data_IF_875496372268
#
_entry.id   IF_875496372268
#
_cell.length_a   1.000
_cell.length_b   1.000
_cell.length_c   1.000
_cell.angle_alpha   90.00
_cell.angle_beta   90.00
_cell.angle_gamma   90.00
#
_symmetry.space_group_name_H-M   'P 1'
#
loop_
_entity.id
_entity.type
_entity.pdbx_description
1 polymer ?
#
# COMPACT_ATOMS: atom_id res chain seq x y z
N UNK A 1 -42.76 33.63 41.55
CA UNK A 1 -42.51 32.39 40.09
C UNK A 1 -43.47 33.26 39.08
N UNK A 2 -42.60 33.81 37.98
CA UNK A 2 -42.82 34.52 37.05
C UNK A 2 -43.95 33.15 36.04
N UNK A 3 -45.47 33.20 35.49
CA UNK A 3 -46.04 32.25 34.27
C UNK A 3 -45.60 32.74 33.34
N UNK A 4 -44.48 31.16 32.46
CA UNK A 4 -43.93 30.95 31.52
C UNK A 4 -44.93 30.61 30.61
N UNK A 5 -45.35 31.71 29.78
CA UNK A 5 -46.34 31.50 28.80
C UNK A 5 -45.91 30.30 27.75
N UNK A 6 -47.35 29.22 27.28
CA UNK A 6 -46.65 28.36 26.11
C UNK A 6 -45.86 29.05 25.23
N UNK A 7 -46.25 30.18 24.96
CA UNK A 7 -45.40 30.98 23.83
C UNK A 7 -44.13 31.00 23.81
N UNK A 8 -43.79 31.61 25.10
CA UNK A 8 -42.06 31.94 25.65
C UNK A 8 -41.44 30.24 25.79
N UNK A 9 -42.36 29.43 25.72
CA UNK A 9 -41.46 28.00 25.68
C UNK A 9 -41.21 27.74 24.12
N UNK A 10 -42.04 27.75 23.26
CA UNK A 10 -42.27 27.62 21.80
C UNK A 10 -40.85 28.42 21.33
N UNK A 11 -41.08 29.59 21.38
CA UNK A 11 -39.80 30.60 21.20
C UNK A 11 -38.25 30.47 22.07
N UNK A 12 -38.21 29.75 22.88
CA UNK A 12 -36.86 29.01 23.31
C UNK A 12 -36.45 27.60 22.93
N UNK A 13 -37.53 27.07 22.22
CA UNK A 13 -37.02 25.88 21.67
C UNK A 13 -35.88 26.13 20.28
N UNK A 14 -34.84 24.77 20.25
CA UNK A 14 -33.49 24.50 19.74
C UNK A 14 -33.97 23.99 18.17
N UNK A 15 -35.76 23.48 17.90
CA UNK A 15 -36.12 22.86 16.83
C UNK A 15 -37.11 23.96 16.30
N UNK A 16 -37.36 24.17 14.86
CA UNK A 16 -38.37 25.10 14.45
C UNK A 16 -39.73 24.11 14.55
N UNK A 17 -40.49 25.29 15.47
CA UNK A 17 -42.11 24.78 15.27
C UNK A 17 -42.75 25.09 14.12
N UNK A 18 -43.18 24.46 12.90
CA UNK A 18 -44.25 25.23 11.78
C UNK A 18 -45.74 24.51 12.19
N UNK A 19 -46.71 25.48 11.73
CA UNK A 19 -47.71 25.18 11.66
C UNK A 19 -48.45 25.79 9.76
N UNK A 20 -48.63 24.58 9.00
CA UNK A 20 -49.22 24.90 7.95
C UNK A 20 -50.87 24.23 7.73
N UNK A 21 -51.42 24.87 6.54
CA UNK A 21 -52.49 24.84 6.19
C UNK A 21 -53.15 23.54 5.04
N UNK A 22 -53.79 22.78 4.82
CA UNK A 22 -54.04 21.62 4.16
C UNK A 22 -53.24 21.96 2.89
N UNK A 23 -52.93 22.89 2.04
CA UNK A 23 -52.13 23.58 0.98
C UNK A 23 -50.59 23.59 1.49
N UNK A 24 -50.19 23.44 2.61
CA UNK A 24 -48.53 23.33 2.94
C UNK A 24 -48.74 24.73 2.88
N UNK A 25 -49.22 25.66 2.73
CA UNK A 25 -48.43 27.38 3.01
C UNK A 25 -48.25 27.17 5.07
N UNK A 26 -47.27 28.21 5.01
CA UNK A 26 -46.79 28.78 6.12
C UNK A 26 -47.57 29.06 6.68
N UNK A 27 -48.64 29.03 8.04
CA UNK A 27 -49.70 29.88 8.63
C UNK A 27 -48.96 30.49 10.24
N UNK A 28 -47.68 29.57 10.44
CA UNK A 28 -47.22 30.23 12.10
C UNK A 28 -45.47 29.17 11.76
N UNK A 29 -44.69 29.96 12.17
CA UNK A 29 -43.27 29.09 12.49
C UNK A 29 -42.91 30.00 13.72
N UNK A 30 -41.98 29.15 14.75
CA UNK A 30 -41.23 29.61 15.60
C UNK A 30 -39.75 30.11 15.32
N UNK A 31 -39.32 31.16 15.98
CA UNK A 31 -38.02 31.94 15.93
C UNK A 31 -36.95 31.07 15.21
N UNK A 32 -37.11 29.81 15.60
CA UNK A 32 -35.96 28.76 15.33
C UNK A 32 -35.84 28.17 13.90
N UNK A 33 -36.93 29.26 13.19
CA UNK A 33 -37.60 28.81 11.86
C UNK A 33 -35.89 29.47 10.48
N UNK A 34 -35.79 30.62 11.38
CA UNK A 34 -34.78 31.69 10.86
C UNK A 34 -33.52 31.01 11.02
N UNK A 35 -33.21 30.29 12.19
CA UNK A 35 -31.82 29.70 12.41
C UNK A 35 -31.67 28.29 10.80
N UNK A 36 -32.83 27.23 10.82
CA UNK A 36 -32.44 26.29 10.01
C UNK A 36 -33.06 26.48 8.73
N UNK A 37 -34.13 27.46 8.19
CA UNK A 37 -34.20 27.05 7.24
C UNK A 37 -33.74 28.94 6.35
N UNK A 38 -33.51 29.90 7.25
CA UNK A 38 -32.92 31.42 6.92
C UNK A 38 -34.04 32.24 6.59
N UNK A 39 -35.10 31.90 6.46
CA UNK A 39 -36.33 32.88 6.63
C UNK A 39 -36.87 33.48 8.11
N UNK A 40 -36.83 34.92 8.00
CA UNK A 40 -37.54 35.30 9.56
C UNK A 40 -38.96 34.51 9.29
N UNK A 41 -39.59 35.21 10.64
CA UNK A 41 -40.73 34.22 10.41
C UNK A 41 -41.88 35.15 9.95
N UNK A 42 -41.68 36.74 9.62
CA UNK A 42 -42.74 37.16 8.86
C UNK A 42 -42.33 36.43 6.84
N UNK A 43 -41.30 36.92 7.18
CA UNK A 43 -41.35 36.29 5.24
C UNK A 43 -41.72 34.84 5.13
N UNK A 44 -41.67 33.37 6.31
CA UNK A 44 -41.83 32.56 6.23
C UNK A 44 -43.50 32.25 5.68
N UNK A 45 -44.23 33.43 6.71
CA UNK A 45 -45.54 33.20 6.44
C UNK A 45 -46.23 33.23 5.49
N UNK A 46 -47.15 32.43 4.42
CA UNK A 46 -47.95 32.12 3.65
C UNK A 46 -46.34 31.25 2.49
N UNK A 47 -45.41 31.33 3.04
CA UNK A 47 -44.63 30.34 1.82
C UNK A 47 -45.12 29.17 1.86
N UNK A 48 -44.88 28.47 0.67
CA UNK A 48 -45.18 27.26 0.58
C UNK A 48 -44.34 25.89 1.09
N UNK A 49 -44.59 25.01 1.74
CA UNK A 49 -42.75 24.35 2.62
C UNK A 49 -42.61 23.62 1.44
N UNK A 50 -43.38 23.09 0.79
CA UNK A 50 -42.93 22.15 -0.51
C UNK A 50 -42.24 22.47 -1.58
N UNK A 51 -42.12 24.17 -1.74
CA UNK A 51 -40.92 24.58 -2.58
C UNK A 51 -39.62 24.91 -2.35
N UNK A 52 -39.62 24.90 -0.68
CA UNK A 52 -38.21 24.53 -0.18
C UNK A 52 -37.81 23.32 -0.41
N UNK A 53 -38.30 22.32 -0.31
CA UNK A 53 -37.99 20.74 -0.62
C UNK A 53 -37.05 20.82 -1.82
N UNK A 54 -36.10 19.99 -1.60
CA UNK A 54 -35.13 19.38 -2.49
C UNK A 54 -35.86 18.99 -3.67
N UNK A 55 -35.37 19.07 -4.97
CA UNK A 55 -36.24 17.95 -5.64
C UNK A 55 -36.29 16.79 -5.54
N UNK A 56 -35.36 16.09 -5.18
CA UNK A 56 -35.50 14.49 -5.66
C UNK A 56 -36.17 13.92 -4.12
N UNK A 57 -36.46 14.63 -3.36
CA UNK A 57 -37.54 14.57 -2.07
C UNK A 57 -38.36 14.73 -2.20
N UNK A 58 -38.97 15.16 -3.39
CA UNK A 58 -40.18 16.23 -3.41
C UNK A 58 -41.61 14.98 -3.11
N UNK A 59 -41.59 14.03 -3.95
CA UNK A 59 -42.52 13.14 -4.35
C UNK A 59 -42.89 12.09 -3.15
N UNK A 60 -41.48 11.84 -2.06
CA UNK A 60 -41.77 10.95 -1.04
C UNK A 60 -42.61 12.20 0.05
N UNK A 61 -41.83 13.60 -0.02
CA UNK A 61 -42.52 14.55 1.17
C UNK A 61 -43.66 14.60 0.87
N UNK A 62 -44.66 14.75 -0.50
CA UNK A 62 -45.85 14.82 -0.95
C UNK A 62 -46.90 13.56 0.03
N UNK A 63 -46.48 12.36 -0.49
CA UNK A 63 -46.97 10.82 0.18
C UNK A 63 -46.92 10.81 1.27
N UNK A 64 -46.05 11.49 2.43
CA UNK A 64 -45.72 11.25 3.39
C UNK A 64 -46.96 12.86 4.45
N UNK A 65 -46.73 13.38 3.95
CA UNK A 65 -47.77 15.08 3.98
C UNK A 65 -49.30 14.00 3.98
N UNK A 66 -49.60 13.61 2.99
CA UNK A 66 -51.23 12.92 2.43
C UNK A 66 -51.81 12.26 3.54
N UNK A 67 -50.68 11.23 4.45
CA UNK A 67 -50.53 10.18 5.28
C UNK A 67 -50.88 11.21 6.41
N UNK A 68 -50.48 11.87 6.84
CA UNK A 68 -50.24 12.69 7.68
C UNK A 68 -52.18 13.19 7.83
N UNK A 69 -52.50 14.04 6.80
CA UNK A 69 -53.54 14.26 6.38
C UNK A 69 -54.69 12.55 6.84
N UNK A 70 -54.46 12.24 6.14
CA UNK A 70 -55.40 10.97 6.24
C UNK A 70 -55.59 10.29 8.29
N UNK A 71 -54.64 10.90 8.77
CA UNK A 71 -54.53 10.57 10.58
C UNK A 71 -53.95 10.19 11.01
N UNK A 72 -52.50 9.50 10.24
CA UNK A 72 -51.50 9.05 10.19
C UNK A 72 -50.33 9.71 11.30
N UNK A 73 -49.96 9.62 12.51
CA UNK A 73 -48.84 10.52 13.35
C UNK A 73 -47.78 10.02 12.52
N UNK A 74 -47.23 11.11 12.30
CA UNK A 74 -45.65 11.15 12.09
C UNK A 74 -44.97 11.01 13.20
N UNK A 75 -43.74 9.92 13.62
CA UNK A 75 -42.75 10.35 14.32
C UNK A 75 -41.57 10.42 13.75
N UNK A 76 -41.01 9.90 12.53
CA UNK A 76 -40.36 9.94 11.95
C UNK A 76 -39.95 10.12 10.36
N UNK A 77 -39.47 11.15 9.68
CA UNK A 77 -39.43 11.47 8.44
C UNK A 77 -38.64 12.56 8.28
N UNK A 78 -37.03 11.73 7.44
CA UNK A 78 -36.09 12.89 6.80
C UNK A 78 -36.10 12.82 5.65
N UNK A 79 -36.11 14.26 5.35
CA UNK A 79 -35.78 14.62 3.90
C UNK A 79 -35.16 15.81 3.65
N UNK A 80 -34.48 16.65 2.62
CA UNK A 80 -33.61 17.83 2.73
C UNK A 80 -34.35 18.78 1.98
N UNK A 81 -34.17 20.02 2.54
CA UNK A 81 -34.55 21.61 2.71
C UNK A 81 -33.56 22.41 1.31
N UNK A 82 -33.85 23.09 0.75
CA UNK A 82 -33.00 24.31 0.52
C UNK A 82 -33.24 25.57 1.01
N UNK A 83 -32.32 25.99 1.65
CA UNK A 83 -32.33 26.94 2.73
C UNK A 83 -32.16 28.26 1.88
N UNK A 84 -32.76 29.39 2.63
CA UNK A 84 -32.62 31.13 1.28
C UNK A 84 -31.17 31.12 1.31
N UNK A 85 -30.23 31.05 1.85
CA UNK A 85 -29.00 30.85 1.06
C UNK A 85 -28.44 29.97 -0.15
N UNK A 86 -29.44 29.08 -0.23
CA UNK A 86 -29.66 28.15 -0.83
C UNK A 86 -28.59 26.82 -0.46
N UNK A 87 -28.10 26.66 0.50
CA UNK A 87 -27.39 25.37 1.39
C UNK A 87 -28.56 24.61 1.35
N UNK A 88 -28.27 23.28 1.29
CA UNK A 88 -28.99 22.39 2.03
C UNK A 88 -28.78 21.96 3.51
N UNK A 89 -29.99 21.42 4.02
CA UNK A 89 -30.12 21.06 5.24
C UNK A 89 -31.51 20.10 5.14
N UNK A 90 -30.62 19.05 5.94
CA UNK A 90 -31.53 17.62 6.59
C UNK A 90 -32.08 17.48 7.56
N UNK A 91 -33.54 17.58 7.42
CA UNK A 91 -34.30 17.94 8.82
C UNK A 91 -34.65 16.71 8.69
N UNK A 92 -35.28 16.19 10.07
CA UNK A 92 -36.15 15.18 11.12
C UNK A 92 -37.66 15.93 11.12
N UNK A 93 -38.68 15.15 10.58
CA UNK A 93 -40.19 15.87 10.88
C UNK A 93 -40.68 15.00 11.63
N UNK A 94 -41.62 15.75 13.02
CA UNK A 94 -42.42 15.04 13.21
C UNK A 94 -43.73 15.69 13.06
N UNK A 95 -44.77 15.40 12.66
CA UNK A 95 -45.79 15.72 12.70
C UNK A 95 -47.13 15.24 12.62
N UNK A 96 -48.34 16.09 13.31
CA UNK A 96 -49.81 15.73 13.51
C UNK A 96 -50.57 16.69 12.91
N UNK A 97 -51.80 16.11 12.02
CA UNK A 97 -52.80 16.33 11.48
C UNK A 97 -53.99 16.86 12.67
N UNK A 98 -54.53 18.37 12.51
CA UNK A 98 -55.63 18.85 13.58
C UNK A 98 -56.90 19.23 12.62
N UNK A 99 -57.80 18.15 12.60
CA UNK A 99 -58.76 17.64 11.86
C UNK A 99 -59.70 19.13 11.59
N UNK A 100 -60.37 19.41 13.16
CA UNK A 100 -60.76 20.51 13.79
C UNK A 100 -60.30 21.95 12.68
N UNK A 101 -59.10 22.19 13.04
CA UNK A 101 -58.67 23.56 12.44
C UNK A 101 -58.19 23.35 11.15
N UNK A 102 -58.21 22.32 9.95
CA UNK A 102 -57.76 21.77 9.20
C UNK A 102 -55.95 22.58 9.32
N UNK A 103 -55.30 22.23 9.32
CA UNK A 103 -53.80 22.60 10.31
C UNK A 103 -52.79 21.30 10.19
N UNK A 104 -51.90 21.54 10.03
CA UNK A 104 -50.65 20.37 10.19
C UNK A 104 -50.00 21.02 11.21
N UNK A 105 -49.62 20.11 11.91
CA UNK A 105 -48.31 21.19 13.31
C UNK A 105 -47.39 20.01 13.21
N UNK A 106 -46.10 20.85 13.02
CA UNK A 106 -44.99 20.00 12.35
C UNK A 106 -43.89 20.35 13.05
N UNK A 107 -43.20 19.70 13.73
CA UNK A 107 -41.29 20.05 14.70
C UNK A 107 -40.52 19.80 13.47
N UNK A 108 -39.78 20.79 13.11
CA UNK A 108 -38.12 20.58 12.61
C UNK A 108 -37.11 20.08 13.33
N UNK A 109 -36.43 19.48 13.34
CA UNK A 109 -34.99 19.24 14.04
C UNK A 109 -33.79 18.83 12.77
N UNK A 110 -32.80 19.70 13.11
CA UNK A 110 -31.96 20.08 12.33
C UNK A 110 -31.02 18.52 12.35
N UNK A 111 -30.74 17.70 11.60
CA UNK A 111 -30.12 16.54 12.01
C UNK A 111 -28.62 16.93 10.77
N UNK A 112 -28.69 17.87 10.16
CA UNK A 112 -27.16 18.21 9.16
C UNK A 112 -26.07 17.51 9.44
N UNK A 113 -25.86 18.16 10.87
CA UNK A 113 -24.38 17.55 11.84
C UNK A 113 -24.15 15.90 11.70
N UNK A 114 -25.57 15.29 12.27
CA UNK A 114 -25.97 14.10 12.81
C UNK A 114 -25.11 13.52 11.23
N UNK A 115 -25.95 13.84 10.24
CA UNK A 115 -25.28 13.15 9.01
C UNK A 115 -24.59 13.43 8.64
N UNK A 116 -23.53 14.61 8.56
CA UNK A 116 -22.39 14.49 8.23
C UNK A 116 -21.60 13.89 9.04
N UNK A 117 -21.71 13.77 10.34
CA UNK A 117 -20.51 12.72 11.47
C UNK A 117 -20.83 11.33 11.14
N UNK A 118 -22.21 10.69 10.65
CA UNK A 118 -22.73 9.96 10.07
C UNK A 118 -21.77 8.78 8.90
N UNK A 119 -22.08 10.01 8.08
CA UNK A 119 -21.42 10.05 6.17
C UNK A 119 -19.81 10.33 6.61
N UNK A 120 -19.27 10.37 7.60
CA UNK A 120 -17.98 10.37 7.72
C UNK A 120 -17.41 9.61 8.27
N UNK A 121 -18.17 9.28 9.69
CA UNK A 121 -17.64 7.52 9.75
C UNK A 121 -17.62 6.39 8.82
N UNK A 122 -18.78 6.34 7.86
CA UNK A 122 -18.90 4.92 7.49
C UNK A 122 -17.97 5.27 6.41
N UNK A 123 -17.59 6.63 6.11
CA UNK A 123 -16.28 6.91 5.16
C UNK A 123 -15.45 5.87 5.54
N UNK A 124 -14.70 6.63 6.67
CA UNK A 124 -13.21 6.21 7.53
C UNK A 124 -13.42 4.32 7.81
N UNK A 125 -15.02 4.06 7.99
CA UNK A 125 -14.97 2.27 8.34
C UNK A 125 -14.38 1.49 6.92
N UNK A 126 -15.12 2.34 6.05
CA UNK A 126 -14.69 2.03 4.62
C UNK A 126 -13.48 1.79 4.32
N UNK A 127 -12.38 3.03 4.30
CA UNK A 127 -11.51 3.00 4.20
C UNK A 127 -10.51 2.16 4.82
N UNK A 128 -10.71 1.96 6.27
CA UNK A 128 -9.74 1.41 7.03
C UNK A 128 -10.33 -0.18 6.67
N UNK A 129 -11.65 -0.63 6.20
CA UNK A 129 -12.10 -1.91 5.50
C UNK A 129 -11.42 -2.27 4.54
N UNK A 130 -11.15 -1.37 3.91
CA UNK A 130 -10.02 -1.67 2.22
C UNK A 130 -8.64 -1.72 2.75
N UNK A 131 -8.37 -0.78 3.49
CA UNK A 131 -6.77 -1.01 3.81
C UNK A 131 -6.45 -2.63 4.48
N UNK A 132 -6.84 -3.43 5.30
CA UNK A 132 -6.88 -4.34 6.27
C UNK A 132 -7.43 -5.56 5.04
N UNK A 133 -8.43 -5.46 3.92
CA UNK A 133 -8.38 -6.55 2.66
C UNK A 133 -7.34 -6.18 1.87
N UNK A 134 -6.58 -5.23 1.52
CA UNK A 134 -5.75 -4.83 0.16
C UNK A 134 -4.41 -6.14 0.26
N UNK A 135 -4.29 -6.48 -0.58
CA UNK A 135 -2.97 -7.77 -0.94
C UNK A 135 -1.96 -6.51 -1.32
N UNK A 136 -2.22 -5.96 -1.80
CA UNK A 136 -1.35 -4.93 -2.32
C UNK A 136 -1.71 -2.94 -2.37
N UNK A 137 -0.25 -2.29 -2.43
CA UNK A 137 -0.66 -0.89 -2.27
C UNK A 137 -1.58 -0.36 -3.51
N UNK A 138 -1.09 -1.01 -5.16
CA UNK A 138 -2.05 0.03 -6.16
C UNK A 138 -3.72 -0.14 -5.59
N UNK A 139 -3.91 -1.68 -5.32
CA UNK A 139 -4.99 -2.01 -5.29
C UNK A 139 -5.72 -1.18 -4.09
N UNK A 140 -5.18 -0.95 -3.06
CA UNK A 140 -5.58 -0.32 -1.99
C UNK A 140 -5.68 1.34 -2.30
N UNK A 141 -5.00 1.78 -2.77
CA UNK A 141 -4.67 3.04 -3.62
C UNK A 141 -5.69 3.56 -4.31
N UNK A 142 -6.55 2.44 -5.39
CA UNK A 142 -7.39 2.48 -6.15
C UNK A 142 -8.44 2.71 -5.78
N UNK A 143 -8.93 1.86 -4.41
CA UNK A 143 -9.76 1.53 -3.57
C UNK A 143 -9.85 2.95 -2.54
N UNK A 144 -9.38 3.77 -2.01
CA UNK A 144 -9.09 4.66 -1.58
C UNK A 144 -9.59 5.84 -2.18
N UNK A 145 -9.02 6.14 -3.77
CA UNK A 145 -9.70 6.91 -4.24
C UNK A 145 -10.93 7.04 -4.86
N UNK A 146 -11.66 5.99 -5.07
CA UNK A 146 -12.59 5.40 -5.55
C UNK A 146 -13.49 5.91 -4.23
N UNK A 147 -13.34 5.95 -2.62
CA UNK A 147 -14.00 6.36 -1.84
C UNK A 147 -14.61 7.95 -1.64
N UNK A 148 -13.05 8.39 -1.76
CA UNK A 148 -12.88 9.96 -1.56
C UNK A 148 -13.31 10.91 -3.06
N UNK A 149 -13.22 9.96 -3.97
CA UNK A 149 -14.21 11.12 -5.24
C UNK A 149 -15.93 10.55 -4.89
N UNK A 150 -16.19 9.75 -4.29
CA UNK A 150 -17.65 9.26 -3.97
C UNK A 150 -18.30 10.48 -2.73
N UNK A 151 -16.89 10.84 -2.39
CA UNK A 151 -17.08 12.27 -0.81
C UNK A 151 -16.83 13.51 -0.84
N UNK A 152 -15.85 13.64 -1.97
CA UNK A 152 -15.43 15.02 -2.02
C UNK A 152 -14.78 15.66 -3.46
N UNK A 153 -14.85 16.60 -3.70
CA UNK A 153 -14.98 16.80 -5.25
C UNK A 153 -13.33 16.85 -5.44
N UNK A 154 -12.49 15.48 -6.13
CA UNK A 154 -11.65 15.19 -6.11
C UNK A 154 -11.41 15.12 -7.51
N UNK A 155 -10.15 16.05 -8.08
CA UNK A 155 -9.64 16.52 -9.26
C UNK A 155 -8.19 14.98 -9.61
N UNK A 156 -7.73 15.23 -8.33
CA UNK A 156 -6.22 14.24 -8.90
C UNK A 156 -6.15 13.49 -7.19
N UNK A 157 -5.49 12.31 -7.84
CA UNK A 157 -5.33 12.18 -6.46
C UNK A 157 -3.72 11.01 -6.62
N UNK A 158 -3.08 11.37 -5.60
CA UNK A 158 -1.62 11.15 -5.88
C UNK A 158 -1.06 10.59 -4.68
N UNK A 159 0.06 9.47 -4.87
CA UNK A 159 0.58 8.97 -3.73
C UNK A 159 2.30 8.69 -3.77
N UNK A 160 3.25 9.50 -3.16
CA UNK A 160 4.43 9.67 -3.59
C UNK A 160 5.29 9.28 -2.18
N UNK A 161 5.87 8.11 -2.40
CA UNK A 161 6.90 7.61 -1.48
C UNK A 161 8.57 8.35 -1.49
N UNK A 162 9.49 8.67 -0.61
CA UNK A 162 10.95 9.00 -0.52
C UNK A 162 12.03 7.73 -0.85
N UNK A 163 12.90 8.02 -1.83
CA UNK A 163 13.68 6.86 -2.44
C UNK A 163 14.82 7.33 -1.21
N UNK A 164 15.82 6.62 -1.23
CA UNK A 164 16.89 6.49 -0.90
C UNK A 164 17.96 7.67 -0.96
N UNK A 165 17.78 7.92 -2.19
CA UNK A 165 18.48 9.18 -3.14
C UNK A 165 18.13 10.85 -2.89
N UNK A 166 17.02 10.85 -1.62
CA UNK A 166 16.36 11.89 -0.99
C UNK A 166 15.39 12.38 -2.07
N UNK A 167 14.96 11.87 -3.20
CA UNK A 167 13.95 12.17 -4.40
C UNK A 167 12.65 11.45 -3.56
N UNK A 168 11.48 11.31 -4.63
CA UNK A 168 10.37 10.46 -4.98
C UNK A 168 10.33 9.88 -5.89
N UNK A 169 9.27 9.14 -5.39
CA UNK A 169 9.21 7.90 -6.26
C UNK A 169 7.51 7.65 -5.89
N UNK A 170 6.62 8.33 -7.22
CA UNK A 170 4.95 8.21 -7.24
C UNK A 170 5.13 6.71 -7.66
N UNK A 171 4.05 6.80 -6.70
CA UNK A 171 3.73 4.75 -6.61
C UNK A 171 2.00 4.63 -6.92
N UNK A 172 1.49 5.98 -7.19
CA UNK A 172 0.27 6.23 -7.40
C UNK A 172 -0.43 7.60 -8.06
N UNK A 173 -1.12 7.90 -9.19
CA UNK A 173 -1.40 8.97 -9.93
C UNK A 173 -3.12 8.83 -10.50
N UNK A 174 -3.63 8.92 -10.05
CA UNK A 174 -4.92 9.10 -10.72
C UNK A 174 -5.62 10.58 -10.73
N UNK A 175 -5.37 10.44 -12.10
CA UNK A 175 -5.47 12.36 -12.94
C UNK A 175 -7.63 12.03 -12.92
N UNK A 176 -8.30 12.63 -12.58
CA UNK A 176 -9.56 13.23 -13.77
C UNK A 176 -9.28 13.46 -14.70
N UNK A 177 -10.60 13.35 -15.32
CA UNK A 177 -10.83 14.08 -16.35
C UNK A 177 -10.56 15.46 -17.39
N UNK A 178 -10.15 16.27 -15.88
CA UNK A 178 -9.45 17.91 -15.90
C UNK A 178 -7.87 17.54 -16.58
N UNK A 179 -8.23 18.69 -17.91
CA UNK A 179 -6.70 18.98 -18.56
C UNK A 179 -5.97 19.15 -17.29
N UNK A 180 -4.81 18.25 -17.06
CA UNK A 180 -3.43 18.48 -16.61
C UNK A 180 -2.73 20.03 -17.09
N UNK A 181 -2.76 20.89 -16.08
CA UNK A 181 -1.41 22.19 -16.23
C UNK A 181 -0.25 21.44 -17.21
N UNK A 182 -0.04 21.98 -18.25
CA UNK A 182 0.95 21.50 -19.22
C UNK A 182 2.21 22.19 -19.32
N UNK A 183 2.62 22.52 -17.68
CA UNK A 183 3.37 22.84 -17.73
C UNK A 183 4.28 21.99 -16.98
N UNK A 184 5.72 21.71 -17.36
CA UNK A 184 6.86 21.34 -16.77
C UNK A 184 7.21 22.03 -15.46
N UNK A 185 6.58 23.54 -15.31
CA UNK A 185 7.00 24.16 -13.66
C UNK A 185 5.93 23.37 -12.67
N UNK A 186 4.88 22.94 -13.61
CA UNK A 186 3.81 22.14 -12.69
C UNK A 186 4.15 21.26 -11.68
N UNK A 187 4.68 20.44 -11.90
CA UNK A 187 5.92 19.29 -11.52
C UNK A 187 6.87 19.55 -10.83
N UNK A 188 7.83 20.52 -11.13
CA UNK A 188 8.76 20.80 -10.15
C UNK A 188 8.38 21.36 -8.99
N UNK A 189 6.86 22.01 -9.40
CA UNK A 189 6.22 22.54 -7.99
C UNK A 189 5.84 22.05 -7.21
N UNK A 190 5.37 20.95 -7.26
CA UNK A 190 4.39 19.53 -6.78
C UNK A 190 5.64 19.20 -5.97
N UNK A 191 7.05 18.67 -6.52
CA UNK A 191 7.83 18.33 -5.79
C UNK A 191 8.55 18.94 -4.56
N UNK A 192 8.59 20.20 -4.67
CA UNK A 192 8.70 21.21 -4.09
C UNK A 192 7.65 21.21 -2.94
N UNK A 193 6.35 21.33 -3.26
CA UNK A 193 5.32 20.97 -2.00
C UNK A 193 5.52 19.60 -1.33
N UNK A 194 6.08 18.38 -1.93
CA UNK A 194 6.27 17.25 -0.95
C UNK A 194 7.45 17.60 -0.23
N UNK A 195 8.29 18.13 -0.60
CA UNK A 195 9.66 18.68 0.24
C UNK A 195 9.09 19.32 1.38
N UNK A 196 8.17 20.45 1.65
CA UNK A 196 7.51 21.27 2.45
C UNK A 196 7.33 20.37 3.17
N UNK A 197 6.39 19.78 2.44
CA UNK A 197 5.17 18.38 3.69
C UNK A 197 6.03 17.81 4.66
N UNK A 198 7.32 17.15 3.91
CA UNK A 198 7.63 16.36 4.95
C UNK A 198 8.81 17.09 5.71
N UNK A 199 9.41 18.06 5.49
CA UNK A 199 10.17 18.72 6.41
C UNK A 199 9.28 19.84 7.15
N UNK A 200 8.24 20.04 7.06
CA UNK A 200 7.30 20.48 8.23
C UNK A 200 6.44 19.25 9.17
N UNK A 201 6.37 18.11 8.52
CA UNK A 201 5.54 16.97 9.03
C UNK A 201 4.62 17.59 9.37
N UNK A 202 3.56 17.87 8.74
CA UNK A 202 2.00 18.42 8.65
C UNK A 202 1.71 18.83 7.26
N UNK A 203 0.27 18.43 7.70
CA UNK A 203 -0.36 19.01 6.33
C UNK A 203 -0.47 20.54 5.69
N UNK A 204 0.16 20.43 4.54
CA UNK A 204 -0.17 21.57 3.33
C UNK A 204 -1.33 21.79 2.59
N UNK A 205 -1.66 22.84 2.60
CA UNK A 205 -2.58 23.90 1.94
C UNK A 205 -2.17 24.60 0.68
N UNK A 206 -2.16 24.30 -0.41
CA UNK A 206 -1.83 25.39 -1.62
C UNK A 206 -2.97 25.55 -2.11
N UNK A 207 -3.36 27.15 -2.61
CA UNK A 207 -4.59 27.35 -3.40
C UNK A 207 -3.62 27.44 -4.50
N UNK A 208 -4.90 26.97 -5.91
CA UNK A 208 -4.16 26.64 -7.03
C UNK A 208 -5.47 27.26 -8.37
N UNK A 209 -4.38 28.32 -8.85
CA UNK A 209 -5.17 29.69 -9.82
C UNK A 209 -6.47 28.73 -10.53
N UNK A 210 -7.48 29.38 -10.56
CA UNK A 210 -8.92 28.82 -11.81
C UNK A 210 -8.43 28.48 -12.77
N UNK A 211 -8.76 27.60 -14.01
CA UNK A 211 -8.57 27.41 -15.00
C UNK A 211 -9.24 28.48 -15.81
N UNK A 212 -7.95 28.86 -17.22
CA UNK A 212 -8.55 30.01 -17.65
C UNK A 212 -9.95 30.00 -18.50
N UNK A 213 -10.47 29.31 -18.30
CA UNK A 213 -11.77 28.67 -18.89
C UNK A 213 -13.02 29.04 -17.91
N UNK A 214 -12.49 29.39 -16.47
CA UNK A 214 -13.18 29.47 -15.60
C UNK A 214 -14.13 31.00 -15.46
N UNK A 215 -15.16 30.99 -15.02
CA UNK A 215 -16.14 32.17 -14.94
C UNK A 215 -16.21 32.79 -13.41
N UNK A 216 -16.49 33.58 -13.39
CA UNK A 216 -16.66 34.45 -11.44
C UNK A 216 -17.38 33.26 -10.35
N UNK A 217 -18.22 32.40 -11.14
CA UNK A 217 -18.57 31.26 -10.12
C UNK A 217 -17.60 29.90 -9.87
N UNK A 218 -16.50 30.13 -10.57
CA UNK A 218 -16.01 28.78 -10.46
C UNK A 218 -15.30 28.22 -9.41
N UNK A 219 -15.63 27.41 -8.39
CA UNK A 219 -15.24 27.07 -7.01
C UNK A 219 -13.43 27.15 -7.42
N UNK A 220 -12.85 27.66 -5.98
CA UNK A 220 -11.69 27.61 -5.29
C UNK A 220 -10.88 26.09 -5.61
N UNK A 221 -9.72 26.13 -6.94
CA UNK A 221 -9.11 24.94 -6.83
C UNK A 221 -7.89 25.03 -5.77
N UNK A 222 -7.95 23.50 -5.11
CA UNK A 222 -6.85 23.55 -4.18
C UNK A 222 -5.58 22.51 -4.25
N UNK A 223 -4.31 22.83 -3.71
CA UNK A 223 -3.33 21.54 -3.58
C UNK A 223 -3.68 21.03 -2.08
N UNK A 224 -3.90 19.89 -1.72
CA UNK A 224 -3.44 19.16 -0.02
C UNK A 224 -2.61 18.16 0.06
N UNK A 225 -1.47 18.86 0.61
CA UNK A 225 -0.49 17.12 1.06
C UNK A 225 -0.60 16.68 2.25
N UNK A 226 -0.41 15.50 2.86
CA UNK A 226 -0.95 15.03 3.92
C UNK A 226 1.04 13.78 4.27
N UNK A 227 1.87 14.03 5.33
CA UNK A 227 2.83 13.67 5.32
C UNK A 227 1.93 12.22 5.91
N UNK A 228 2.49 11.15 5.02
CA UNK A 228 2.66 9.66 4.67
C UNK A 228 3.49 9.36 6.64
N UNK A 229 3.19 9.20 8.25
CA UNK A 229 3.60 8.76 8.72
C UNK A 229 4.50 7.82 8.78
N UNK A 230 6.11 7.89 9.23
CA UNK A 230 6.56 6.47 10.11
C UNK A 230 7.55 7.59 10.62
N UNK A 231 8.21 6.09 11.52
CA UNK A 231 8.61 6.42 13.23
C UNK A 231 9.56 7.95 12.66
N UNK A 232 10.78 8.17 12.69
CA UNK A 232 11.45 9.24 12.94
C UNK A 232 11.53 10.22 11.93
N UNK A 233 11.16 9.42 10.16
CA UNK A 233 10.81 10.18 9.08
C UNK A 233 9.72 9.74 8.50
N UNK A 234 9.07 11.21 7.45
CA UNK A 234 8.07 10.60 6.72
C UNK A 234 8.20 9.64 5.72
N UNK A 235 7.59 8.75 4.97
CA UNK A 235 7.62 7.57 4.38
C UNK A 235 7.38 8.36 2.89
N UNK A 236 6.44 9.48 2.83
CA UNK A 236 6.23 9.70 1.48
C UNK A 236 5.06 11.20 1.75
N UNK A 237 4.47 10.95 0.92
CA UNK A 237 3.22 12.04 0.91
C UNK A 237 2.22 11.54 0.23
N UNK A 238 0.66 11.84 0.59
CA UNK A 238 -0.22 11.76 0.71
C UNK A 238 -0.99 12.89 -0.59
N UNK A 239 -1.20 13.16 -1.50
CA UNK A 239 -1.32 14.54 -2.31
C UNK A 239 -2.94 14.09 -2.92
N UNK A 240 -3.78 15.45 -2.68
CA UNK A 240 -5.02 15.40 -3.22
C UNK A 240 -5.32 17.41 -4.17
N UNK A 241 -5.85 17.02 -5.11
CA UNK A 241 -6.58 18.06 -5.84
C UNK A 241 -7.66 18.27 -5.81
N UNK A 242 -8.17 19.46 -5.67
CA UNK A 242 -10.17 19.62 -5.23
C UNK A 242 -10.40 20.84 -5.38
N UNK A 243 -11.69 20.91 -5.52
CA UNK A 243 -12.56 21.72 -5.46
C UNK A 243 -13.17 21.89 -3.92
N UNK A 244 -12.98 22.79 -3.90
CA UNK A 244 -13.68 24.00 -2.76
C UNK A 244 -15.24 24.16 -3.12
N UNK A 245 -15.99 23.55 -2.29
CA UNK A 245 -17.46 24.11 -1.93
C UNK A 245 -18.04 24.09 -1.11
N UNK A 246 -19.25 24.48 -0.17
CA UNK A 246 -20.03 24.61 0.71
C UNK A 246 -20.37 22.99 1.48
N UNK A 247 -20.80 22.57 0.01
CA UNK A 247 -21.06 20.94 0.31
C UNK A 247 -19.52 20.28 0.30
N UNK A 248 -18.71 20.18 0.09
CA UNK A 248 -17.39 19.90 -0.15
C UNK A 248 -16.50 20.40 0.69
N UNK A 249 -16.08 21.41 1.60
CA UNK A 249 -15.16 22.37 1.93
C UNK A 249 -13.94 21.38 2.49
N UNK A 250 -12.59 22.63 2.41
CA UNK A 250 -11.03 21.65 2.12
C UNK A 250 -10.93 20.75 3.60
N UNK A 251 -11.61 21.53 4.71
CA UNK A 251 -11.33 20.63 5.95
C UNK A 251 -11.93 19.35 6.11
N UNK A 252 -12.94 18.62 5.29
CA UNK A 252 -13.41 17.51 5.29
C UNK A 252 -12.32 16.89 4.31
N UNK A 253 -11.66 17.44 3.48
CA UNK A 253 -11.10 16.86 2.44
C UNK A 253 -9.56 16.43 3.39
N UNK A 254 -9.11 17.54 3.92
CA UNK A 254 -7.84 17.90 5.00
C UNK A 254 -8.04 16.09 5.93
N UNK A 255 -9.36 16.38 6.94
CA UNK A 255 -9.55 15.21 8.02
C UNK A 255 -9.37 13.84 7.18
N UNK A 256 -10.14 13.87 6.04
CA UNK A 256 -10.02 12.57 5.52
C UNK A 256 -8.85 11.78 4.88
N UNK A 257 -8.13 12.76 4.49
CA UNK A 257 -6.32 12.32 3.93
C UNK A 257 -5.62 12.22 5.20
N UNK A 258 -5.56 12.83 6.56
CA UNK A 258 -5.19 12.53 7.78
C UNK A 258 -5.31 11.62 8.05
N UNK A 259 -6.77 11.42 8.08
CA UNK A 259 -7.31 9.60 8.19
C UNK A 259 -6.91 8.43 7.27
N UNK A 260 -6.50 9.13 6.27
CA UNK A 260 -6.27 7.93 5.48
C UNK A 260 -4.31 8.03 5.34
N UNK A 261 -3.64 8.83 5.87
CA UNK A 261 -2.53 8.64 6.05
C UNK A 261 -1.71 7.16 6.62
N UNK A 262 -2.56 7.15 7.92
CA UNK A 262 -2.35 6.18 8.73
C UNK A 262 -2.20 4.61 7.78
N UNK A 263 -3.31 4.50 7.53
CA UNK A 263 -4.21 3.57 6.70
C UNK A 263 -2.91 3.05 5.58
N UNK A 264 -2.72 3.95 5.12
CA UNK A 264 -1.68 3.30 3.69
C UNK A 264 -0.13 3.09 4.81
N UNK A 265 -0.16 4.14 5.22
CA UNK A 265 1.31 3.86 6.36
C UNK A 265 1.48 2.05 6.47
N UNK A 266 0.14 1.72 7.50
CA UNK A 266 0.50 0.36 8.09
C UNK A 266 0.75 -0.76 6.79
N UNK A 267 -0.27 -0.05 5.52
CA UNK A 267 0.04 -0.79 4.34
C UNK A 267 1.13 -1.35 3.78
N UNK A 268 1.92 -0.52 3.94
CA UNK A 268 3.10 0.55 3.27
C UNK A 268 4.67 -0.92 4.36
N UNK A 269 4.13 -0.65 5.33
CA UNK A 269 5.04 -1.22 6.61
C UNK A 269 4.57 -2.80 6.32
N UNK A 270 3.41 -3.08 6.67
CA UNK A 270 3.21 -4.61 6.30
C UNK A 270 3.79 -4.87 5.07
N UNK A 271 4.13 -4.67 3.86
CA UNK A 271 4.08 -5.28 2.35
C UNK A 271 6.17 -5.36 2.88
N UNK A 272 6.65 -4.10 3.15
CA UNK A 272 7.95 -4.11 3.30
C UNK A 272 8.73 -5.10 4.88
N UNK A 273 7.85 -5.14 5.76
CA UNK A 273 8.32 -6.56 6.75
C UNK A 273 7.93 -7.57 6.29
N UNK A 274 7.15 -7.94 5.32
CA UNK A 274 6.99 -9.19 4.22
C UNK A 274 7.87 -9.41 3.66
N UNK A 275 8.11 -8.31 3.06
CA UNK A 275 9.49 -8.51 1.51
C UNK A 275 10.89 -8.91 2.39
N UNK A 276 10.40 -8.17 3.62
CA UNK A 276 12.57 -8.29 5.13
C UNK A 276 12.05 -10.24 5.45
N UNK A 277 10.80 -10.32 5.76
CA UNK A 277 11.15 -12.17 6.03
C UNK A 277 10.91 -13.11 5.34
N UNK A 278 10.22 -12.41 3.94
CA UNK A 278 10.67 -12.94 2.54
C UNK A 278 12.24 -13.56 2.31
N UNK A 279 13.24 -12.57 1.89
CA UNK A 279 14.41 -11.82 1.96
C UNK A 279 15.35 -12.40 3.16
N UNK A 280 14.78 -12.69 4.46
CA UNK A 280 15.79 -13.13 5.40
C UNK A 280 15.73 -14.79 5.45
N UNK A 281 14.16 -15.39 4.93
CA UNK A 281 14.00 -16.73 5.08
C UNK A 281 14.68 -17.75 3.58
N UNK A 282 14.94 -16.75 2.52
CA UNK A 282 15.82 -17.34 1.55
C UNK A 282 17.05 -17.07 1.51
N UNK A 283 17.75 -15.76 1.97
CA UNK A 283 19.00 -15.27 1.38
C UNK A 283 19.99 -15.35 2.97
N UNK A 284 21.06 -15.59 2.62
CA UNK A 284 22.11 -15.02 3.50
C UNK A 284 22.20 -13.80 4.08
N UNK A 285 22.58 -13.06 4.91
CA UNK A 285 22.41 -11.88 5.38
C UNK A 285 23.28 -11.47 5.36
N UNK A 286 24.33 -12.10 5.37
CA UNK A 286 25.86 -11.14 5.62
C UNK A 286 26.17 -11.02 3.64
N UNK A 287 26.22 -12.21 2.88
CA UNK A 287 26.28 -12.10 1.81
C UNK A 287 25.24 -11.66 0.48
N UNK A 288 24.39 -12.07 0.62
CA UNK A 288 23.37 -11.57 0.05
C UNK A 288 22.51 -12.72 -1.17
N UNK A 289 23.75 -14.00 -1.09
CA UNK A 289 24.00 -15.39 -1.74
C UNK A 289 22.09 -15.57 -1.34
N UNK A 290 21.62 -16.57 -2.09
CA UNK A 290 20.86 -17.80 -1.52
C UNK A 290 21.47 -18.05 -0.49
N UNK A 291 20.49 -18.87 0.66
CA UNK A 291 20.54 -19.43 1.31
C UNK A 291 20.71 -20.72 1.49
N UNK A 292 20.82 -21.77 2.28
CA UNK A 292 20.44 -22.94 2.16
C UNK A 292 19.06 -23.33 2.01
N UNK A 293 17.89 -23.04 2.02
CA UNK A 293 16.60 -23.38 1.98
C UNK A 293 16.53 -22.74 0.42
N UNK A 294 16.81 -21.40 0.11
CA UNK A 294 16.52 -20.98 -1.36
C UNK A 294 17.37 -22.47 -2.33
N UNK A 295 18.26 -22.64 -1.84
CA UNK A 295 19.33 -23.11 -2.49
C UNK A 295 18.93 -24.91 -2.90
N UNK A 296 18.52 -25.77 -1.65
CA UNK A 296 17.82 -26.78 -1.85
C UNK A 296 16.17 -26.57 -3.10
N UNK A 297 15.99 -25.77 -3.07
CA UNK A 297 14.28 -25.50 -3.74
C UNK A 297 15.02 -25.58 -5.12
N UNK A 298 16.25 -24.39 -5.71
CA UNK A 298 16.78 -24.39 -6.70
C UNK A 298 16.89 -25.84 -7.47
N UNK A 299 18.02 -26.68 -6.55
CA UNK A 299 18.49 -27.80 -6.98
C UNK A 299 17.33 -28.74 -7.30
N UNK A 300 16.34 -28.43 -7.04
CA UNK A 300 14.97 -29.35 -6.78
C UNK A 300 15.16 -29.95 -8.00
N UNK A 301 14.06 -28.11 -8.60
CA UNK A 301 13.77 -27.75 -9.67
C UNK A 301 14.71 -28.31 -11.29
N UNK A 302 15.88 -27.74 -10.36
CA UNK A 302 16.89 -27.94 -11.54
C UNK A 302 17.12 -29.70 -11.86
N UNK A 303 17.37 -30.44 -11.07
CA UNK A 303 16.87 -31.95 -11.03
C UNK A 303 15.98 -32.09 -12.01
N UNK A 304 14.98 -31.80 -11.60
CA UNK A 304 13.71 -31.94 -12.58
C UNK A 304 13.71 -31.44 -13.74
N UNK A 305 14.43 -30.64 -14.28
CA UNK A 305 14.85 -29.88 -14.69
C UNK A 305 15.37 -30.72 -16.53
N UNK A 306 16.68 -31.10 -15.63
CA UNK A 306 17.70 -32.41 -16.31
C UNK A 306 17.25 -33.43 -16.30
N UNK A 307 16.19 -33.82 -15.72
CA UNK A 307 15.54 -35.20 -15.93
C UNK A 307 14.78 -35.40 -16.92
N UNK A 308 14.08 -34.34 -17.09
CA UNK A 308 13.17 -33.95 -18.07
C UNK A 308 13.69 -33.43 -19.57
N UNK A 309 14.21 -32.98 -19.53
CA UNK A 309 15.74 -32.03 -21.16
C UNK A 309 16.66 -33.53 -21.68
N UNK A 310 16.72 -33.98 -20.64
CA UNK A 310 18.23 -35.01 -20.79
C UNK A 310 19.34 -34.49 -20.74
N UNK A 311 19.34 -33.36 -19.58
CA UNK A 311 20.98 -32.78 -19.20
C UNK A 311 21.70 -32.96 -18.50
N UNK A 312 22.55 -32.57 -18.24
CA UNK A 312 23.28 -32.63 -16.73
C UNK A 312 23.30 -31.64 -16.43
N UNK A 313 23.27 -31.48 -14.76
CA UNK A 313 24.20 -29.92 -14.08
C UNK A 313 25.01 -30.65 -13.36
N UNK A 314 25.66 -30.07 -12.81
CA UNK A 314 27.21 -30.09 -11.90
C UNK A 314 26.77 -29.28 -10.67
N UNK A 315 26.78 -29.97 -9.50
CA UNK A 315 27.25 -29.23 -8.11
C UNK A 315 28.53 -29.35 -7.58
N UNK A 316 29.02 -27.87 -7.51
CA UNK A 316 30.20 -27.71 -6.63
C UNK A 316 30.17 -27.49 -5.53
N UNK A 317 30.71 -27.95 -4.41
CA UNK A 317 30.73 -27.36 -3.37
C UNK A 317 32.17 -27.17 -2.93
N UNK A 318 32.02 -25.72 -1.83
CA UNK A 318 33.54 -24.90 -1.70
C UNK A 318 33.38 -24.75 -0.26
N UNK A 319 34.67 -25.15 -0.02
CA UNK A 319 34.99 -24.71 1.27
C UNK A 319 36.22 -23.72 1.50
N UNK A 320 35.95 -22.62 2.67
CA UNK A 320 37.61 -21.66 2.56
C UNK A 320 38.97 -22.46 3.35
N UNK A 321 39.92 -22.78 2.71
CA UNK A 321 40.57 -23.39 3.89
C UNK A 321 41.43 -22.45 4.64
N UNK A 322 41.49 -23.18 6.18
CA UNK A 322 41.62 -21.90 7.04
C UNK A 322 40.92 -20.82 7.62
N UNK A 323 39.76 -20.69 6.84
CA UNK A 323 38.79 -19.20 7.30
C UNK A 323 38.21 -19.30 8.94
N UNK A 324 39.07 -20.16 9.63
CA UNK A 324 38.83 -19.96 11.10
C UNK A 324 40.17 -19.24 11.42
N UNK A 325 41.32 -19.71 10.89
CA UNK A 325 42.59 -19.08 11.10
C UNK A 325 42.31 -17.13 10.91
N UNK A 326 41.69 -16.72 10.12
CA UNK A 326 41.71 -15.76 9.51
C UNK A 326 40.53 -15.00 10.66
N UNK A 327 39.66 -15.66 10.94
CA UNK A 327 38.67 -15.18 11.96
C UNK A 327 39.65 -14.82 13.67
N UNK A 328 40.65 -15.34 13.78
CA UNK A 328 41.30 -15.83 15.00
C UNK A 328 42.06 -14.75 14.91
N UNK A 329 42.99 -14.42 13.98
CA UNK A 329 43.98 -13.40 13.94
C UNK A 329 43.43 -12.08 13.42
N UNK A 330 42.14 -11.90 12.17
CA UNK A 330 41.96 -10.59 12.12
C UNK A 330 40.85 -10.40 12.43
N UNK A 331 40.22 -10.62 13.30
CA UNK A 331 38.80 -10.72 13.92
C UNK A 331 37.71 -11.41 12.95
N UNK A 332 36.25 -11.46 13.54
CA UNK A 332 34.78 -11.80 12.81
C UNK A 332 35.17 -10.58 11.92
N UNK A 333 35.09 -9.36 12.22
CA UNK A 333 34.49 -8.52 10.63
C UNK A 333 35.40 -8.63 9.90
N UNK A 334 36.44 -8.98 9.75
CA UNK A 334 37.47 -9.18 8.65
C UNK A 334 36.72 -10.33 7.89
N UNK A 335 36.60 -11.71 8.48
CA UNK A 335 35.86 -12.96 8.26
C UNK A 335 34.95 -12.46 7.38
N UNK A 336 33.65 -11.50 8.16
CA UNK A 336 32.83 -11.29 7.53
C UNK A 336 32.96 -10.27 5.86
N UNK A 337 33.84 -9.92 5.76
CA UNK A 337 34.39 -8.63 4.27
C UNK A 337 35.07 -9.66 3.37
N UNK A 338 35.50 -11.00 4.14
CA UNK A 338 36.36 -12.38 3.05
C UNK A 338 34.88 -12.78 2.24
N UNK A 339 34.08 -13.07 3.53
CA UNK A 339 32.99 -13.82 3.27
C UNK A 339 32.49 -13.14 1.60
N UNK A 340 31.71 -11.69 2.14
CA UNK A 340 31.21 -10.80 0.88
C UNK A 340 32.00 -10.80 -0.26
N UNK A 341 33.06 -10.78 0.12
CA UNK A 341 34.57 -10.94 -1.62
C UNK A 341 34.21 -12.10 -1.58
N UNK A 342 34.33 -12.82 -0.99
CA UNK A 342 34.13 -14.26 -1.89
C UNK A 342 33.01 -14.50 -3.14
N UNK A 343 31.93 -14.39 -1.89
CA UNK A 343 30.15 -14.81 -2.55
C UNK A 343 30.31 -13.43 -3.96
N UNK A 344 31.10 -12.43 -3.92
CA UNK A 344 30.70 -11.43 -5.38
C UNK A 344 31.96 -12.12 -6.11
N UNK A 345 33.12 -13.04 -5.81
CA UNK A 345 33.99 -13.58 -6.88
C UNK A 345 33.40 -14.67 -7.37
N UNK A 346 32.51 -15.68 -6.60
CA UNK A 346 31.86 -16.44 -6.89
C UNK A 346 30.44 -16.66 -8.12
N UNK A 347 30.05 -15.24 -7.95
CA UNK A 347 29.18 -14.81 -8.86
C UNK A 347 29.79 -14.05 -10.34
N UNK A 348 30.92 -13.48 -10.14
CA UNK A 348 31.59 -13.05 -11.31
C UNK A 348 32.34 -14.27 -12.27
N UNK A 349 32.21 -15.29 -11.42
CA UNK A 349 33.12 -16.56 -11.99
C UNK A 349 31.38 -17.34 -12.62
N UNK A 350 30.43 -17.17 -12.41
CA UNK A 350 29.47 -18.15 -13.53
C UNK A 350 28.20 -17.28 -13.83
N UNK A 351 27.51 -17.72 -15.11
CA UNK A 351 26.10 -16.92 -15.53
C UNK A 351 24.69 -17.07 -14.50
N UNK A 352 24.12 -16.18 -15.36
CA UNK A 352 22.81 -15.85 -15.00
C UNK A 352 21.88 -16.71 -14.75
N UNK A 353 22.32 -18.08 -15.08
CA UNK A 353 21.25 -19.14 -14.90
C UNK A 353 22.03 -20.05 -13.80
N UNK A 354 23.09 -20.26 -13.40
CA UNK A 354 23.74 -21.13 -12.31
C UNK A 354 23.42 -20.17 -11.15
N UNK A 355 23.41 -20.99 -10.06
CA UNK A 355 23.06 -20.55 -9.20
C UNK A 355 24.36 -20.58 -7.73
N UNK A 356 24.73 -19.37 -7.34
CA UNK A 356 25.57 -19.79 -6.40
C UNK A 356 24.34 -19.14 -4.53
N UNK A 357 25.15 -19.90 -3.98
CA UNK A 357 24.51 -19.93 -2.29
C UNK A 357 25.88 -20.10 -1.31
N UNK A 358 25.15 -19.44 -0.20
CA UNK A 358 26.39 -19.95 1.16
C UNK A 358 25.41 -21.02 2.43
N UNK A 359 25.78 -22.12 2.55
CA UNK A 359 25.26 -22.76 3.26
C UNK A 359 24.99 -22.82 4.58
N UNK A 360 26.56 -21.81 5.00
CA UNK A 360 27.01 -21.58 6.29
C UNK A 360 28.00 -21.53 6.31
N UNK A 361 28.88 -20.71 7.80
CA UNK A 361 29.86 -20.33 8.31
C UNK A 361 30.98 -20.18 6.92
N UNK A 362 31.89 -20.94 6.26
CA UNK A 362 32.79 -21.07 5.16
C UNK A 362 32.65 -21.79 3.66
N UNK A 363 31.31 -22.57 3.69
CA UNK A 363 30.52 -23.36 2.92
C UNK A 363 29.83 -22.75 1.85
N UNK A 364 30.48 -23.15 0.72
CA UNK A 364 29.10 -22.15 -0.81
C UNK A 364 29.35 -23.75 -0.91
N UNK A 365 28.16 -23.29 -2.26
CA UNK A 365 27.93 -24.01 -3.30
C UNK A 365 27.36 -23.35 -4.39
N UNK A 366 27.30 -24.35 -5.46
CA UNK A 366 27.43 -23.66 -6.89
C UNK A 366 26.54 -24.56 -7.64
N UNK A 367 25.48 -24.50 -8.34
CA UNK A 367 24.70 -25.34 -9.09
C UNK A 367 24.84 -24.81 -10.53
N UNK A 368 25.75 -25.35 -11.35
CA UNK A 368 25.60 -24.96 -12.48
C UNK A 368 24.27 -25.79 -13.61
N UNK A 369 23.53 -25.42 -14.26
CA UNK A 369 22.55 -25.87 -15.33
C UNK A 369 23.02 -26.00 -16.50
N UNK A 370 22.29 -26.86 -17.19
CA UNK A 370 22.26 -26.96 -18.83
C UNK A 370 23.48 -27.24 -19.09
N UNK A 371 24.67 -28.39 -18.88
CA UNK A 371 25.62 -28.76 -18.54
C UNK A 371 25.34 -29.91 -20.32
N UNK A 372 26.06 -30.15 -21.44
CA UNK A 372 25.96 -30.93 -22.31
C UNK A 372 26.09 -32.45 -21.90
N UNK A 373 26.02 -33.22 -22.48
CA UNK A 373 26.26 -34.88 -22.05
C UNK A 373 27.82 -34.80 -22.00
N UNK A 374 28.44 -35.44 -21.65
CA UNK A 374 29.96 -35.63 -21.44
C UNK A 374 31.24 -34.17 -21.77
N UNK A 375 30.50 -32.80 -21.47
CA UNK A 375 30.94 -31.71 -20.96
C UNK A 375 31.24 -31.87 -19.28
N UNK A 376 32.69 -31.40 -19.51
CA UNK A 376 33.23 -31.77 -17.94
C UNK A 376 33.22 -30.18 -17.51
N UNK A 377 32.64 -30.04 -15.62
CA UNK A 377 32.63 -29.26 -15.18
C UNK A 377 33.78 -28.75 -14.34
N UNK A 378 35.10 -29.46 -14.59
CA UNK A 378 36.61 -29.21 -13.99
C UNK A 378 37.25 -27.85 -14.71
N UNK A 379 36.42 -27.30 -16.37
CA UNK A 379 37.21 -26.24 -16.32
C UNK A 379 36.65 -24.67 -15.03
N UNK A 380 35.22 -24.76 -15.21
CA UNK A 380 34.37 -24.20 -14.30
C UNK A 380 35.69 -23.81 -12.58
N UNK A 381 35.56 -24.89 -12.08
CA UNK A 381 36.34 -25.30 -10.77
C UNK A 381 37.68 -24.72 -11.13
N UNK A 382 38.34 -24.70 -12.37
CA UNK A 382 39.77 -23.88 -11.96
C UNK A 382 39.36 -22.65 -12.91
N UNK A 383 38.52 -22.41 -13.01
CA UNK A 383 38.26 -20.44 -13.00
C UNK A 383 38.38 -20.04 -11.71
N UNK A 384 37.56 -21.11 -10.86
CA UNK A 384 37.16 -20.41 -9.88
C UNK A 384 38.50 -20.36 -9.09
N UNK A 385 39.45 -21.37 -8.98
CA UNK A 385 40.34 -21.43 -8.16
C UNK A 385 41.19 -20.35 -8.86
N UNK A 386 41.99 -20.17 -10.00
CA UNK A 386 42.25 -19.40 -10.43
C UNK A 386 41.79 -17.96 -10.07
N UNK A 387 40.78 -17.61 -10.27
CA UNK A 387 39.85 -16.21 -9.41
C UNK A 387 40.62 -16.14 -7.92
N UNK A 388 40.52 -17.09 -7.16
CA UNK A 388 40.84 -16.83 -5.91
C UNK A 388 42.57 -16.99 -5.76
N UNK A 389 43.45 -17.61 -6.58
CA UNK A 389 45.01 -16.76 -6.89
C UNK A 389 44.99 -15.39 -6.90
N UNK A 390 44.00 -14.37 -6.67
CA UNK A 390 44.19 -12.69 -6.54
C UNK A 390 43.72 -12.54 -5.17
N UNK A 391 44.60 -11.96 -4.72
CA UNK A 391 44.43 -11.51 -3.40
C UNK A 391 42.76 -10.86 -3.14
N UNK A 392 41.85 -10.95 -2.19
CA UNK A 392 41.10 -10.14 -1.75
C UNK A 392 41.55 -8.58 -0.51
N UNK A 393 41.17 -7.62 -1.87
CA UNK A 393 41.44 -5.70 -0.85
C UNK A 393 40.08 -6.22 0.21
N UNK A 394 40.31 -6.14 1.40
CA UNK A 394 39.53 -6.09 2.31
C UNK A 394 40.26 -4.14 3.08
N UNK A 395 38.99 -4.02 2.79
CA UNK A 395 40.00 -2.39 3.36
C UNK A 395 41.34 -1.62 3.25
N UNK A 396 42.02 -1.94 2.31
CA UNK A 396 43.23 -1.83 1.99
C UNK A 396 44.46 -2.90 2.74
N UNK A 397 43.66 -4.02 3.45
CA UNK A 397 44.71 -5.53 3.23
C UNK A 397 44.25 -6.36 2.57
N UNK A 398 45.60 -6.80 2.15
CA UNK A 398 45.61 -7.46 0.70
C UNK A 398 45.27 -9.21 1.81
N UNK A 399 43.86 -10.06 1.38
CA UNK A 399 44.35 -11.37 2.20
C UNK A 399 44.37 -12.69 1.14
N UNK A 400 44.60 -13.42 1.05
CA UNK A 400 44.77 -14.56 0.25
C UNK A 400 44.22 -16.21 0.99
N UNK A 401 42.70 -16.32 0.40
CA UNK A 401 42.21 -17.71 0.90
C UNK A 401 41.94 -18.32 -0.15
N UNK A 402 42.11 -19.85 -0.34
CA UNK A 402 42.58 -20.48 -0.87
C UNK A 402 40.83 -21.51 -0.51
N UNK A 403 40.17 -22.03 -2.08
CA UNK A 403 39.21 -22.75 -1.79
C UNK A 403 39.60 -24.78 -2.01
N UNK A 404 38.99 -25.09 -1.16
CA UNK A 404 38.74 -26.57 -1.62
C UNK A 404 37.25 -27.15 -2.42
N UNK A 405 37.77 -27.67 -3.64
CA UNK A 405 36.38 -27.74 -4.40
C UNK A 405 36.14 -28.99 -4.68
N UNK A 406 34.64 -30.04 -3.99
CA UNK A 406 34.16 -30.72 -4.60
C UNK A 406 33.18 -31.18 -5.56
N UNK A 407 33.36 -31.75 -6.54
CA UNK A 407 32.26 -31.71 -7.59
C UNK A 407 31.15 -33.28 -7.77
N UNK A 408 30.44 -33.04 -7.89
CA UNK A 408 28.93 -33.91 -8.37
C UNK A 408 28.84 -33.50 -9.60
N UNK A 409 28.22 -34.90 -10.26
CA UNK A 409 27.40 -34.40 -11.51
C UNK A 409 26.05 -35.44 -11.71
N UNK A 410 24.99 -34.72 -11.89
CA UNK A 410 23.83 -35.55 -12.53
C UNK A 410 23.92 -35.85 -13.67
N UNK A 411 23.53 -37.29 -14.19
CA UNK A 411 22.99 -38.50 -12.79
C UNK A 411 23.61 -39.12 -12.63
N UNK A 412 25.07 -38.79 -12.87
CA UNK A 412 26.37 -39.75 -12.77
C UNK A 412 26.70 -40.61 -11.33
N UNK A 413 26.40 -39.42 -10.40
CA UNK A 413 26.74 -39.17 -9.16
C UNK A 413 25.78 -38.91 -8.12
N UNK A 414 24.50 -39.24 -8.63
CA UNK A 414 23.37 -39.22 -7.89
C UNK A 414 22.01 -38.61 -8.69
N UNK A 415 20.74 -39.62 -8.80
CA UNK A 415 19.42 -38.96 -9.29
C UNK A 415 18.66 -38.12 -8.23
N UNK A 416 18.91 -37.70 -7.04
CA UNK A 416 18.66 -36.69 -6.29
C UNK A 416 19.09 -36.16 -5.42
N UNK A 417 18.80 -34.95 -4.76
CA UNK A 417 19.23 -33.79 -4.27
C UNK A 417 20.08 -34.15 -3.05
N UNK A 418 19.82 -34.76 -2.62
CA UNK A 418 20.49 -35.37 -1.12
C UNK A 418 21.90 -36.19 -1.57
N UNK A 419 21.85 -37.11 -2.57
CA UNK A 419 23.13 -37.76 -3.36
C UNK A 419 23.61 -36.67 -3.43
N UNK A 420 23.51 -35.82 -4.70
CA UNK A 420 24.32 -34.93 -5.20
C UNK A 420 25.05 -34.21 -4.29
N UNK A 421 24.76 -33.58 -3.21
CA UNK A 421 25.28 -32.96 -1.90
C UNK A 421 26.18 -33.67 -1.28
N UNK A 422 25.56 -34.72 -0.88
CA UNK A 422 26.70 -35.98 0.38
C UNK A 422 28.04 -36.19 -1.34
N UNK A 423 27.73 -36.29 -2.01
CA UNK A 423 28.67 -36.88 -3.63
C UNK A 423 30.02 -35.37 -3.46
N UNK A 424 29.49 -33.96 -3.61
CA UNK A 424 29.74 -33.13 -3.90
C UNK A 424 30.96 -32.64 -2.23
N UNK A 425 30.25 -33.41 -1.45
CA UNK A 425 30.88 -32.91 0.30
C UNK A 425 31.77 -33.90 0.19
N UNK A 426 32.01 -34.83 -0.08
CA UNK A 426 32.43 -36.16 0.32
C UNK A 426 34.14 -35.66 -0.84
N UNK A 427 33.99 -35.27 -2.36
CA UNK A 427 34.71 -35.19 -3.22
C UNK A 427 35.65 -33.76 -2.71
N UNK A 428 34.62 -32.73 -2.24
CA UNK A 428 35.71 -31.64 -1.47
C UNK A 428 36.32 -32.26 0.20
N UNK A 429 36.55 -33.15 0.78
CA UNK A 429 36.81 -33.15 1.54
C UNK A 429 38.39 -34.02 1.28
N UNK A 430 37.91 -34.67 0.05
CA UNK A 430 39.12 -35.20 -0.45
C UNK A 430 39.96 -34.21 -1.22
N UNK A 431 39.49 -32.68 -1.80
CA UNK A 431 40.63 -32.03 -1.96
C UNK A 431 41.09 -31.33 -0.68
N UNK A 432 40.23 -31.10 0.46
CA UNK A 432 40.87 -30.08 1.64
C UNK A 432 41.86 -31.29 1.75
N UNK A 433 42.13 -32.46 2.59
CA UNK A 433 42.86 -33.54 2.71
C UNK A 433 43.97 -33.62 2.03
N UNK A 434 43.88 -33.27 0.61
CA UNK A 434 45.12 -33.37 -0.42
C UNK A 434 45.66 -32.34 -0.97
N UNK A 435 45.97 -31.56 0.47
CA UNK A 435 46.27 -30.24 0.57
C UNK A 435 46.02 -29.00 0.18
N UNK A 436 44.19 -28.84 0.19
CA UNK A 436 43.54 -27.86 -0.08
C UNK A 436 43.98 -26.96 -1.76
N UNK A 437 43.37 -25.72 -1.91
CA UNK A 437 43.56 -25.24 -3.02
C UNK A 437 43.61 -26.08 -4.60
N UNK A 438 42.60 -26.94 -4.52
CA UNK A 438 42.12 -27.94 -5.74
C UNK A 438 40.83 -27.87 -5.44
N UNK A 439 40.69 -28.94 -6.85
CA UNK A 439 39.05 -29.43 -7.08
C UNK A 439 39.33 -31.03 -7.09
N UNK A 440 38.19 -31.50 -6.88
CA UNK A 440 38.18 -32.89 -7.18
C UNK A 440 36.61 -33.34 -7.23
N UNK A 441 36.76 -34.04 -8.98
CA UNK A 441 35.96 -34.24 -9.10
C UNK A 441 35.14 -36.25 -8.46
N UNK A 442 33.91 -36.25 -7.42
CA UNK A 442 33.75 -37.43 -7.46
C UNK A 442 34.06 -38.69 -8.45
N UNK A 443 34.71 -40.08 -8.25
CA UNK A 443 35.23 -41.07 -9.10
C UNK A 443 33.23 -41.38 -9.52
N UNK A 444 32.54 -41.55 -9.28
CA UNK A 444 31.37 -41.85 -9.15
C UNK A 444 30.99 -43.78 -8.87
N UNK A 445 30.31 -44.12 -8.90
CA UNK A 445 30.04 -45.61 -8.61
C UNK A 445 30.61 -46.66 -9.90
N UNK A 446 31.41 -46.71 -9.76
CA UNK A 446 32.00 -47.95 -11.04
C UNK A 446 31.57 -48.81 -10.96
N UNK A 447 30.57 -49.41 -10.35
CA UNK A 447 30.03 -50.88 -9.99
C UNK A 447 29.10 -50.55 -10.57
N UNK A 448 27.67 -49.87 -11.29
CA UNK A 448 26.35 -50.37 -11.60
C UNK A 448 26.01 -50.52 -13.51
N UNK A 449 27.05 -50.22 -13.79
CA UNK A 449 26.76 -50.25 -15.37
C UNK A 449 26.98 -51.36 -16.10
N UNK A 450 27.49 -52.44 -15.47
CA UNK A 450 26.97 -53.70 -16.51
C UNK A 450 26.23 -54.76 -16.14
N UNK A 451 25.17 -54.30 -16.22
CA UNK A 451 23.66 -55.32 -15.91
C UNK A 451 22.71 -54.97 -17.07
N UNK A 452 23.09 -55.21 -18.45
CA UNK A 452 22.11 -55.59 -19.42
C UNK A 452 22.71 -56.70 -20.52
N UNK A 453 22.52 -57.69 -19.88
CA UNK A 453 22.52 -58.80 -20.77
C UNK A 453 21.98 -58.89 -22.01
N UNK A 454 22.55 -59.19 -22.96
CA UNK A 454 21.40 -59.15 -23.87
C UNK A 454 20.68 -60.65 -24.28
N UNK A 455 19.41 -60.81 -23.98
CA UNK A 455 18.78 -62.02 -24.31
C UNK A 455 18.24 -62.20 -25.70
N UNK A 456 18.93 -63.52 -25.80
CA UNK A 456 18.13 -63.99 -27.24
C UNK A 456 16.88 -63.99 -27.21
#
# INVERSE_FOLDING_TARGET
MQRISAQNVVDLLLDAVCIVDANSQVVYVSPAFERIFGYTPEEAVGLKMFDLVHPADRQATEQQANRVMEGSLQLQFENRYIRKDGALVDILWTARWLPDRQLRLAVAHDITRRKRTESMHATMYAISAAAHAASSLPVLLERIHHILAARINTLAFSVALTTPQGGFHRVYDARGTAPAPQALDAEAAETAWYQQVLEQGASLLQPLPAPESGGPETPPHYWLGVPLPSGDRPLGVLALRGLSTRESPVEAAQALLEFVAPQVEMVVERIQLHERLHRMAQYDQLTGLPNRALFYDRLKIAVARAHREETQLALLFIDLDRFKEVNDTLGHSMGDLLLQGVAKRLMDCVRGCDTVARLGGDEFVVLLEGIRLGESPQPMAQKMLSAFSQPFDLQGTALRIQPSIGIALYPDHGMHESALLSRADEAMYVAKRGGGNQSFLHPGNLGERHGASPLS
#
